data_IF_773054368857
#
_entry.id   IF_773054368857
#
_cell.length_a   1.000
_cell.length_b   1.000
_cell.length_c   1.000
_cell.angle_alpha   90.00
_cell.angle_beta   90.00
_cell.angle_gamma   90.00
#
_symmetry.space_group_name_H-M   'P 1'
#
loop_
_entity.id
_entity.type
_entity.pdbx_description
1 polymer ?
#
# COMPACT_ATOMS: atom_id res chain seq x y z
N UNK A 1 15.25 3.51 4.21
CA UNK A 1 15.46 2.33 4.66
C UNK A 1 16.69 2.13 3.48
N UNK A 2 17.68 1.96 3.92
CA UNK A 2 18.90 1.39 3.24
C UNK A 2 18.13 -0.01 1.86
N UNK A 3 18.46 -0.20 0.46
CA UNK A 3 17.90 -1.34 -0.28
C UNK A 3 18.32 -2.73 0.29
N UNK A 4 18.88 -2.93 1.36
CA UNK A 4 19.17 -4.22 1.99
C UNK A 4 18.46 -4.50 3.04
N UNK A 5 18.12 -3.35 3.97
CA UNK A 5 17.12 -3.41 5.13
C UNK A 5 15.95 -3.46 4.76
N UNK A 6 15.72 -2.54 3.41
CA UNK A 6 14.10 -3.22 3.15
C UNK A 6 13.89 -4.15 2.87
N UNK A 7 14.85 -5.14 1.64
CA UNK A 7 14.44 -6.37 1.04
C UNK A 7 14.75 -7.48 2.26
N UNK A 8 15.56 -7.32 2.89
CA UNK A 8 15.31 -7.95 4.53
C UNK A 8 14.23 -8.34 5.40
N UNK A 9 13.36 -6.74 5.26
CA UNK A 9 12.05 -6.83 6.30
C UNK A 9 11.18 -7.13 5.14
N UNK A 10 11.29 -7.04 3.81
CA UNK A 10 9.79 -7.60 3.21
C UNK A 10 9.52 -8.81 2.98
N UNK A 11 11.09 -9.40 2.91
CA UNK A 11 10.91 -11.09 3.41
C UNK A 11 10.48 -11.41 4.47
N UNK A 12 10.94 -11.09 5.70
CA UNK A 12 10.69 -11.29 7.27
C UNK A 12 9.25 -11.11 7.03
N UNK A 13 8.53 -9.82 7.04
CA UNK A 13 7.59 -10.03 7.34
C UNK A 13 6.72 -10.39 5.91
N UNK A 14 6.69 -11.36 4.87
CA UNK A 14 6.50 -11.41 3.60
C UNK A 14 5.45 -11.01 3.09
N UNK A 15 5.97 -9.61 2.70
CA UNK A 15 5.86 -8.99 1.70
C UNK A 15 6.05 -8.80 0.36
N UNK A 16 5.40 -9.01 -0.97
CA UNK A 16 5.79 -9.38 -2.38
C UNK A 16 5.72 -7.65 -2.92
N UNK A 17 5.92 -7.38 -3.89
CA UNK A 17 5.75 -6.60 -5.01
C UNK A 17 4.34 -7.18 -5.99
N UNK A 18 3.24 -5.96 -5.80
CA UNK A 18 2.61 -6.37 -6.61
C UNK A 18 2.91 -5.79 -7.83
N UNK A 19 2.87 -4.35 -7.80
CA UNK A 19 3.05 -3.75 -9.15
C UNK A 19 3.99 -2.37 -9.06
N UNK A 20 4.09 -1.68 -9.92
CA UNK A 20 4.67 -0.20 -9.91
C UNK A 20 3.53 0.28 -10.17
N UNK A 21 3.31 1.65 -9.61
CA UNK A 21 1.96 2.34 -9.55
C UNK A 21 2.29 3.64 -10.89
N UNK A 22 2.02 3.21 -11.74
CA UNK A 22 2.00 4.10 -12.78
C UNK A 22 0.99 5.48 -13.22
N UNK A 23 0.89 6.51 -13.97
CA UNK A 23 0.28 7.39 -14.34
C UNK A 23 -0.20 7.27 -16.11
N UNK A 24 -1.43 7.10 -16.47
CA UNK A 24 -1.36 7.21 -18.19
C UNK A 24 -2.77 7.96 -18.28
N UNK A 25 -2.19 9.33 -18.43
CA UNK A 25 -3.12 10.54 -18.56
C UNK A 25 -3.25 11.06 -17.06
N UNK A 26 -4.38 10.80 -16.52
CA UNK A 26 -4.86 11.76 -15.16
C UNK A 26 -5.31 10.44 -14.36
N UNK A 27 -5.11 9.06 -14.79
CA UNK A 27 -5.30 7.66 -14.07
C UNK A 27 -4.42 7.07 -13.50
N UNK A 28 -4.27 6.27 -12.50
CA UNK A 28 -3.21 5.30 -12.14
C UNK A 28 -3.59 4.12 -12.94
N UNK A 29 -2.53 3.77 -13.08
CA UNK A 29 -2.76 2.49 -13.91
C UNK A 29 -1.49 1.34 -13.07
N UNK A 30 -2.52 0.23 -12.71
CA UNK A 30 -1.76 -0.72 -11.94
C UNK A 30 -1.73 -2.23 -12.55
N UNK A 31 -0.80 -2.30 -13.37
CA UNK A 31 -0.78 -3.81 -13.73
C UNK A 31 0.15 -4.79 -12.50
N UNK A 32 -0.80 -5.42 -12.09
CA UNK A 32 -0.72 -6.33 -10.82
C UNK A 32 0.35 -7.51 -11.47
N UNK A 33 2.17 -7.83 -10.97
CA UNK A 33 2.18 -9.17 -11.85
C UNK A 33 1.72 -9.86 -11.14
N UNK A 34 0.99 -10.44 -10.57
CA UNK A 34 -0.04 -11.31 -10.19
C UNK A 34 -1.40 -10.94 -9.63
N UNK A 35 -1.95 -12.08 -9.61
CA UNK A 35 -2.74 -11.76 -8.98
C UNK A 35 -3.37 -12.64 -8.43
N UNK A 36 -3.31 -12.45 -7.05
CA UNK A 36 -3.59 -12.56 -5.64
C UNK A 36 -5.17 -12.44 -5.57
N UNK A 37 -4.99 -14.32 -5.21
CA UNK A 37 -6.16 -14.84 -4.62
C UNK A 37 -6.37 -14.79 -3.29
N UNK A 38 -7.67 -14.59 -2.69
CA UNK A 38 -8.13 -14.59 -1.45
C UNK A 38 -8.44 -13.28 -0.59
N UNK A 39 -8.44 -13.40 0.40
CA UNK A 39 -8.92 -11.66 0.90
C UNK A 39 -8.74 -12.04 2.36
N UNK A 40 -8.37 -10.39 2.59
CA UNK A 40 -7.56 -10.01 4.12
C UNK A 40 -6.44 -9.53 3.90
N UNK A 41 -5.90 -8.55 3.02
CA UNK A 41 -4.45 -7.88 2.89
C UNK A 41 -4.17 -7.31 3.44
N UNK A 42 -2.55 -6.49 3.74
CA UNK A 42 -2.00 -5.32 4.00
C UNK A 42 -0.82 -5.60 3.10
N UNK A 43 -1.26 -4.21 2.50
CA UNK A 43 -0.46 -3.76 1.18
C UNK A 43 0.21 -2.29 1.63
N UNK A 44 1.40 -1.68 1.39
CA UNK A 44 3.05 -0.66 1.67
C UNK A 44 2.62 0.16 -0.12
N UNK A 45 2.68 1.15 -0.02
CA UNK A 45 3.39 1.93 -1.03
C UNK A 45 4.62 2.35 -0.53
N UNK A 46 5.53 2.33 -1.56
CA UNK A 46 6.75 2.10 -1.06
C UNK A 46 7.12 3.81 -2.11
N UNK A 47 8.06 4.41 -1.67
CA UNK A 47 8.60 5.82 -3.21
C UNK A 47 10.21 4.85 -2.68
N UNK A 48 10.95 4.54 -3.98
CA UNK A 48 11.62 4.57 -4.63
C UNK A 48 12.78 5.55 -4.41
N UNK A 49 14.03 5.63 -3.76
CA UNK A 49 15.17 6.78 -3.75
C UNK A 49 16.41 6.11 -4.53
N UNK A 50 17.47 7.12 -4.22
CA UNK A 50 18.65 6.72 -5.46
C UNK A 50 19.34 5.37 -5.00
N UNK A 51 19.27 5.15 -3.13
CA UNK A 51 19.54 4.18 -2.61
C UNK A 51 18.97 3.68 -1.55
N UNK A 52 17.86 4.00 -1.36
CA UNK A 52 16.55 3.91 -0.41
C UNK A 52 15.08 3.42 -1.03
N UNK A 53 14.69 2.95 0.44
CA UNK A 53 13.30 2.78 0.19
C UNK A 53 12.44 3.35 1.26
N UNK A 54 11.54 4.29 0.97
CA UNK A 54 10.46 4.49 2.01
C UNK A 54 8.84 4.32 1.94
N UNK A 55 8.65 3.70 2.92
CA UNK A 55 7.41 3.38 2.98
C UNK A 55 6.60 4.56 3.49
N UNK A 56 5.59 4.93 2.47
CA UNK A 56 5.24 6.12 2.30
C UNK A 56 3.33 5.94 2.70
N UNK A 57 2.71 4.98 2.87
CA UNK A 57 1.55 4.69 3.42
C UNK A 57 1.58 3.34 3.77
N UNK A 58 0.87 2.48 4.59
CA UNK A 58 0.22 1.39 5.30
C UNK A 58 -1.65 1.65 4.68
N UNK A 59 -2.11 0.40 3.84
CA UNK A 59 -3.44 0.17 4.16
C UNK A 59 -3.87 -1.41 4.09
N UNK A 60 -5.06 -1.79 3.91
CA UNK A 60 -5.65 -3.27 4.07
C UNK A 60 -6.85 -2.82 3.05
N UNK A 61 -6.89 -4.09 2.89
CA UNK A 61 -7.83 -4.87 1.29
C UNK A 61 -8.37 -5.82 2.03
N UNK A 62 -9.83 -5.50 2.64
CA UNK A 62 -10.27 -7.04 2.87
C UNK A 62 -11.27 -7.51 1.97
N UNK A 63 -10.82 -7.32 1.04
CA UNK A 63 -11.58 -8.50 -0.39
C UNK A 63 -10.07 -8.94 -0.88
N UNK A 64 -10.08 -8.87 -2.10
CA UNK A 64 -8.56 -8.67 -3.16
C UNK A 64 -8.04 -7.66 -3.24
N UNK A 65 -6.94 -8.03 -3.35
CA UNK A 65 -5.97 -6.67 -4.05
C UNK A 65 -6.23 -6.11 -5.41
N UNK A 66 -6.69 -6.98 -6.43
CA UNK A 66 -7.32 -6.22 -7.45
C UNK A 66 -8.27 -5.58 -7.31
N UNK A 67 -9.20 -5.94 -6.55
CA UNK A 67 -10.20 -5.20 -6.16
C UNK A 67 -9.93 -3.86 -5.24
N UNK A 68 -9.17 -3.48 -4.47
CA UNK A 68 -8.10 -2.23 -3.72
C UNK A 68 -7.65 -1.79 -5.11
N UNK A 69 -7.07 -2.26 -5.68
CA UNK A 69 -6.11 -1.62 -7.07
C UNK A 69 -7.28 -0.77 -7.94
N UNK A 70 -8.15 -1.52 -8.15
CA UNK A 70 -9.94 -0.74 -9.47
C UNK A 70 -9.90 0.08 -8.73
N UNK A 71 -10.05 0.34 -6.99
CA UNK A 71 -10.72 1.39 -6.52
C UNK A 71 -9.70 2.69 -6.85
N UNK A 72 -8.40 2.44 -6.39
CA UNK A 72 -7.34 3.63 -6.95
C UNK A 72 -7.40 4.10 -8.16
N UNK A 73 -7.03 3.11 -8.99
CA UNK A 73 -7.73 3.65 -10.61
C UNK A 73 -8.52 4.62 -11.06
N UNK A 74 -10.07 4.47 -10.31
CA UNK A 74 -10.80 5.86 -10.48
C UNK A 74 -10.29 7.02 -9.87
N UNK A 75 -8.99 7.45 -9.35
CA UNK A 75 -8.66 8.23 -8.88
C UNK A 75 -9.16 8.95 -7.49
N UNK A 76 -9.53 7.51 -6.83
CA UNK A 76 -10.45 7.97 -5.63
C UNK A 76 -11.70 8.74 -5.72
N UNK A 77 -12.68 9.14 -6.75
CA UNK A 77 -13.64 9.76 -6.95
C UNK A 77 -14.62 9.08 -5.81
N UNK A 78 -15.67 9.72 -5.70
CA UNK A 78 -15.93 9.74 -4.18
C UNK A 78 -15.53 9.87 -2.74
N UNK A 79 -14.46 9.94 -2.82
CA UNK A 79 -13.61 10.13 -1.30
C UNK A 79 -13.32 11.47 -1.14
N UNK A 80 -13.74 12.14 -0.18
CA UNK A 80 -13.49 13.75 0.71
C UNK A 80 -12.21 13.11 1.80
N UNK A 81 -11.27 13.90 1.62
CA UNK A 81 -9.80 13.57 2.80
C UNK A 81 -8.97 13.12 2.48
N UNK A 82 -8.10 12.25 3.11
CA UNK A 82 -7.00 11.74 2.82
C UNK A 82 -6.75 11.10 1.39
N UNK A 83 -7.48 10.36 1.37
CA UNK A 83 -7.26 9.49 -0.14
C UNK A 83 -7.30 10.53 -1.69
N UNK A 84 -8.18 11.58 -1.07
CA UNK A 84 -7.48 12.26 -2.16
C UNK A 84 -6.64 13.14 -2.09
N UNK A 85 -5.71 13.49 -1.32
CA UNK A 85 -4.54 14.17 -0.43
C UNK A 85 -3.25 13.06 -1.25
N UNK A 86 -3.63 11.85 -0.68
CA UNK A 86 -2.53 10.67 -0.98
C UNK A 86 -2.69 10.83 -2.72
N UNK A 87 -3.77 10.51 -3.65
CA UNK A 87 -3.93 10.36 -5.00
C UNK A 87 -3.01 11.96 -5.33
N UNK A 88 -3.20 13.26 -4.77
CA UNK A 88 -2.22 14.71 -5.51
C UNK A 88 -0.70 14.11 -5.16
N UNK A 89 -0.14 13.59 -3.79
CA UNK A 89 0.89 13.45 -3.52
C UNK A 89 1.38 12.92 -4.65
N UNK A 90 1.07 11.22 -4.70
CA UNK A 90 1.34 10.49 -5.92
C UNK A 90 1.50 10.92 -7.36
N UNK A 91 0.44 11.45 -7.45
CA UNK A 91 0.59 12.39 -9.16
C UNK A 91 1.59 13.03 -9.19
N UNK A 92 2.06 13.77 -8.00
CA UNK A 92 3.00 15.21 -7.94
C UNK A 92 4.86 14.30 -7.85
N UNK A 93 4.57 13.61 -7.45
CA UNK A 93 5.82 12.58 -7.04
C UNK A 93 6.15 12.06 -8.40
N UNK A 94 5.26 11.14 -9.20
CA UNK A 94 5.59 10.76 -10.48
C UNK A 94 6.22 11.55 -11.55
N UNK A 95 5.08 12.80 -11.58
CA UNK A 95 5.43 14.41 -12.13
C UNK A 95 6.64 14.35 -12.17
N UNK A 96 7.51 14.62 -10.73
CA UNK A 96 8.85 14.71 -10.84
C UNK A 96 10.02 13.56 -10.71
N UNK A 97 9.31 12.60 -11.52
CA UNK A 97 10.06 11.30 -11.85
C UNK A 97 10.48 10.17 -10.55
N UNK A 98 9.58 10.44 -9.95
CA UNK A 98 10.01 9.62 -8.28
C UNK A 98 9.22 8.31 -9.20
N UNK A 99 9.08 7.26 -8.53
CA UNK A 99 8.64 5.84 -8.50
C UNK A 99 8.26 5.16 -7.33
N UNK A 100 7.11 4.47 -7.36
CA UNK A 100 6.01 3.95 -6.66
C UNK A 100 5.69 2.78 -6.67
N UNK A 101 5.80 1.75 -5.59
CA UNK A 101 5.49 0.14 -5.98
C UNK A 101 4.64 0.15 -4.76
N UNK A 102 3.70 -1.25 -4.85
CA UNK A 102 2.69 -1.64 -4.41
C UNK A 102 3.20 -2.95 -3.82
N UNK A 103 3.22 -3.56 -2.39
CA UNK A 103 4.04 -3.99 -1.68
C UNK A 103 2.68 -4.75 -0.86
N UNK A 104 2.46 -6.13 -1.21
CA UNK A 104 1.33 -6.76 -0.43
C UNK A 104 1.53 -8.03 -0.04
N UNK A 105 0.97 -8.40 1.29
CA UNK A 105 0.59 -10.00 2.08
C UNK A 105 -0.29 -9.86 2.51
N UNK A 106 -0.47 -11.51 2.14
CA UNK A 106 -2.19 -11.63 2.63
C UNK A 106 -2.04 -12.11 4.71
N UNK A 107 -3.01 -11.25 5.49
CA UNK A 107 -3.18 -11.73 6.47
C UNK A 107 -3.68 -12.89 6.90
N UNK A 108 -2.72 -13.59 7.95
CA UNK A 108 -3.76 -14.60 8.69
C UNK A 108 -4.97 -14.58 9.07
N UNK A 109 -5.95 -15.87 8.45
CA UNK A 109 -7.18 -15.97 9.56
C UNK A 109 -7.00 -16.13 10.80
N UNK A 110 -8.09 -15.83 11.84
CA UNK A 110 -7.87 -16.68 13.24
C UNK A 110 -9.86 -16.58 13.26
N UNK A 111 -10.05 -17.72 14.34
CA UNK A 111 -11.30 -17.73 15.15
C UNK A 111 -11.23 -16.70 15.92
N UNK A 112 -12.83 -15.98 15.68
CA UNK A 112 -13.23 -14.98 16.70
C UNK A 112 -14.72 -15.27 16.82
N UNK A 113 -15.21 -15.51 18.00
CA UNK A 113 -16.76 -16.23 18.23
C UNK A 113 -17.03 -17.38 17.11
N UNK A 114 -16.02 -18.33 17.11
CA UNK A 114 -16.16 -19.48 16.07
C UNK A 114 -16.02 -18.81 14.25
N UNK A 115 -15.80 -17.77 14.00
CA UNK A 115 -16.04 -17.39 12.63
C UNK A 115 -14.78 -16.95 12.31
N UNK A 116 -14.42 -17.26 10.98
CA UNK A 116 -12.57 -17.03 10.34
C UNK A 116 -12.78 -15.62 9.97
N UNK A 117 -11.75 -14.37 10.84
CA UNK A 117 -11.72 -13.34 10.49
C UNK A 117 -10.21 -13.30 10.10
N UNK A 118 -10.05 -12.52 8.90
CA UNK A 118 -8.62 -12.12 8.99
C UNK A 118 -8.19 -11.12 9.34
N UNK A 119 -6.73 -10.83 9.57
CA UNK A 119 -5.95 -10.02 11.00
C UNK A 119 -5.70 -8.64 10.21
N UNK A 120 -6.20 -8.79 9.01
CA UNK A 120 -5.73 -7.46 8.36
C UNK A 120 -5.67 -5.96 8.85
N UNK A 121 -6.73 -5.77 9.46
CA UNK A 121 -7.11 -4.44 10.42
C UNK A 121 -6.03 -4.19 11.37
N UNK A 122 -6.10 -5.43 12.19
CA UNK A 122 -5.00 -5.42 13.33
C UNK A 122 -3.79 -4.70 12.64
N UNK A 123 -2.77 -5.92 11.45
CA UNK A 123 -1.87 -5.96 11.27
C UNK A 123 -1.41 -4.22 10.47
N UNK A 124 -2.27 -3.65 10.02
CA UNK A 124 -2.58 -2.37 9.65
C UNK A 124 -1.97 -1.43 10.55
N UNK A 125 -3.03 -1.71 11.71
CA UNK A 125 -2.49 -0.73 12.85
C UNK A 125 -0.68 -0.96 13.04
N UNK A 126 -0.59 -2.44 13.28
CA UNK A 126 0.94 -2.72 13.68
C UNK A 126 1.73 -2.64 12.30
N UNK A 127 1.36 -2.56 11.18
CA UNK A 127 2.87 -1.98 10.85
C UNK A 127 2.78 -0.48 10.25
N UNK A 128 1.59 0.48 10.62
CA UNK A 128 1.69 1.85 10.71
C UNK A 128 2.32 2.62 12.07
N UNK A 129 2.44 1.08 12.98
CA UNK A 129 3.66 1.58 14.19
C UNK A 129 5.17 1.27 13.96
N UNK A 130 5.14 0.30 12.85
CA UNK A 130 6.71 -0.61 12.95
C UNK A 130 7.27 0.52 11.73
N UNK A 131 6.32 1.06 10.67
CA UNK A 131 7.27 1.80 9.59
C UNK A 131 6.67 3.40 10.10
N UNK A 132 6.05 3.85 11.44
CA UNK A 132 6.28 5.02 11.43
C UNK A 132 7.29 6.12 11.07
N UNK A 133 6.71 7.26 10.73
CA UNK A 133 7.56 8.58 10.46
C UNK A 133 7.26 9.32 9.18
N UNK A 134 7.43 8.89 8.19
CA UNK A 134 6.84 9.39 6.92
C UNK A 134 5.22 8.90 6.64
N UNK A 135 4.69 8.40 6.73
CA UNK A 135 2.95 7.84 6.13
C UNK A 135 2.27 8.65 6.25
N UNK A 136 1.62 8.55 5.08
CA UNK A 136 0.64 9.82 4.95
C UNK A 136 -0.63 9.39 4.61
N UNK A 137 -0.55 8.08 5.96
CA UNK A 137 -2.13 7.73 6.89
C UNK A 137 -2.93 8.84 7.54
N UNK A 138 -1.70 9.68 7.91
CA UNK A 138 -2.62 10.55 8.95
C UNK A 138 -2.58 12.06 7.78
N UNK A 139 -3.85 12.68 8.08
CA UNK A 139 -3.66 13.82 7.85
C UNK A 139 -2.90 15.00 8.80
N UNK A 140 -1.83 15.43 8.03
CA UNK A 140 -0.94 16.08 9.30
C UNK A 140 -1.85 17.49 9.23
N UNK A 141 -2.45 17.45 10.47
CA UNK A 141 -3.14 18.80 10.32
C UNK A 141 -2.10 19.90 10.40
N UNK A 142 -1.40 20.19 9.75
CA UNK A 142 -0.70 22.11 9.83
C UNK A 142 -2.13 22.97 10.05
#
# INVERSE_FOLDING_TARGET
>A
MEKEEFEIRMSEYKFEEITEIKLHGDRFDYRPLNDSKGHGFVYLWIEELNDSYEVVYVGKAGKTMKSRLSQHKGGFHGRKGIGLKNAEKLKEGIGLGKRYFVYARESPTRKIHGIGVPFESLEELAFMQIFKGKLWNIANNA
#
